data_IF_849898214671
#
_entry.id   IF_849898214671
#
_cell.length_a   1.000
_cell.length_b   1.000
_cell.length_c   1.000
_cell.angle_alpha   90.00
_cell.angle_beta   90.00
_cell.angle_gamma   90.00
#
_symmetry.space_group_name_H-M   'P 1'
#
loop_
_entity.id
_entity.type
_entity.pdbx_description
1 polymer ?
#
# COMPACT_ATOMS: atom_id res chain seq x y z
N UNK A 1 -9.40 12.39 -2.20
CA UNK A 1 -9.19 12.88 -3.00
C UNK A 1 -8.40 14.06 -2.87
N UNK A 2 -8.87 15.28 -1.98
CA UNK A 2 -8.40 16.13 -1.43
C UNK A 2 -6.73 15.80 -0.43
N UNK A 3 -7.20 14.82 0.65
CA UNK A 3 -6.48 14.21 1.85
C UNK A 3 -4.97 13.67 0.73
N UNK A 4 -5.20 13.18 -0.15
CA UNK A 4 -4.41 12.39 -0.80
C UNK A 4 -3.59 13.42 -1.44
N UNK A 5 -4.30 14.32 -2.22
CA UNK A 5 -3.23 15.44 -3.00
C UNK A 5 -2.41 16.48 -1.64
N UNK A 6 -3.16 16.51 -0.52
CA UNK A 6 -2.67 17.29 0.69
C UNK A 6 -1.28 16.73 1.09
N UNK A 7 -1.64 15.15 1.33
CA UNK A 7 -0.19 14.08 1.67
C UNK A 7 1.00 14.50 0.86
N UNK A 8 0.45 14.49 -0.74
CA UNK A 8 1.91 14.23 -1.60
C UNK A 8 2.41 15.63 -1.33
N UNK A 9 1.72 17.00 -1.00
CA UNK A 9 2.40 18.41 -0.99
C UNK A 9 2.62 19.00 0.67
N UNK A 10 2.22 18.74 1.33
CA UNK A 10 2.30 18.56 2.80
C UNK A 10 1.01 20.19 3.08
N UNK A 11 0.73 19.91 4.56
CA UNK A 11 -0.27 20.32 4.72
C UNK A 11 -0.32 22.12 4.57
N UNK A 12 1.19 22.51 4.74
CA UNK A 12 1.24 23.93 4.37
C UNK A 12 1.20 24.46 3.05
N UNK A 13 1.67 23.52 2.06
CA UNK A 13 1.32 23.99 0.87
C UNK A 13 0.19 23.93 -0.06
N UNK A 14 -0.92 22.76 0.72
CA UNK A 14 -2.08 22.58 0.52
C UNK A 14 -2.98 23.78 1.09
N UNK A 15 -2.37 24.40 2.48
CA UNK A 15 -2.93 25.62 3.13
C UNK A 15 -2.92 26.55 2.42
N UNK A 16 -1.58 27.12 1.75
CA UNK A 16 -1.28 28.23 0.87
C UNK A 16 -2.38 28.33 -0.57
N UNK A 17 -2.75 26.83 -0.90
CA UNK A 17 -3.88 26.74 -1.84
C UNK A 17 -4.95 27.36 -1.59
N UNK A 18 -5.56 26.53 -0.62
CA UNK A 18 -7.03 27.29 0.27
C UNK A 18 -7.19 28.70 0.10
N UNK A 19 -5.68 29.16 0.91
CA UNK A 19 -5.91 31.02 1.24
C UNK A 19 -5.66 31.69 -0.12
N UNK A 20 -5.55 30.63 -1.16
CA UNK A 20 -5.11 31.89 -2.97
C UNK A 20 -6.62 31.61 -3.42
N UNK A 21 -7.28 30.34 -2.80
CA UNK A 21 -8.82 30.07 -3.31
C UNK A 21 -9.56 31.01 -2.65
N UNK A 22 -9.69 31.23 -1.69
CA UNK A 22 -10.45 32.57 -0.78
C UNK A 22 -9.87 34.18 -0.85
N UNK A 23 -8.73 34.21 -1.13
CA UNK A 23 -8.42 35.60 -1.33
C UNK A 23 -9.07 36.07 -2.79
N UNK A 24 -9.04 35.45 -3.74
CA UNK A 24 -9.40 35.54 -5.07
C UNK A 24 -11.10 35.92 -4.95
N UNK A 25 -11.78 34.61 -4.00
CA UNK A 25 -13.27 35.37 -3.80
C UNK A 25 -13.38 36.26 -2.87
N UNK A 26 -12.78 36.67 -2.45
CA UNK A 26 -13.29 37.91 -1.94
C UNK A 26 -12.66 39.42 -1.70
N UNK A 27 -12.46 38.90 -3.62
CA UNK A 27 -12.19 40.18 -4.53
C UNK A 27 -13.09 40.14 -5.29
N UNK A 28 -13.28 41.95 -5.75
CA UNK A 28 -14.07 42.60 -6.12
C UNK A 28 -15.29 41.83 -7.46
N UNK A 29 -13.99 40.48 -7.83
CA UNK A 29 -14.56 40.45 -9.16
C UNK A 29 -15.96 39.11 -9.13
N UNK A 30 -17.05 39.48 -9.75
CA UNK A 30 -18.57 38.52 -9.62
C UNK A 30 -18.17 37.34 -9.99
N UNK A 31 -17.39 36.69 -10.33
CA UNK A 31 -17.03 34.94 -10.49
C UNK A 31 -16.84 34.89 -9.02
N UNK A 32 -17.00 33.97 -7.98
CA UNK A 32 -17.34 33.45 -7.11
C UNK A 32 -16.80 31.81 -7.12
N UNK A 33 -16.75 31.05 -8.22
CA UNK A 33 -16.84 29.92 -8.63
C UNK A 33 -15.25 29.57 -8.53
N UNK A 34 -15.26 28.21 -8.31
CA UNK A 34 -13.73 27.44 -8.17
C UNK A 34 -14.08 26.24 -9.30
N UNK A 35 -13.23 26.53 -10.50
CA UNK A 35 -13.01 25.12 -11.10
C UNK A 35 -12.28 24.41 -11.10
N UNK A 36 -12.19 22.79 -11.18
CA UNK A 36 -11.19 21.67 -11.12
C UNK A 36 -10.14 22.02 -11.92
N UNK A 37 -10.12 22.87 -13.40
CA UNK A 37 -8.98 23.46 -13.80
C UNK A 37 -8.41 24.26 -12.92
N UNK A 38 -8.69 25.30 -12.45
CA UNK A 38 -7.80 26.38 -11.43
C UNK A 38 -7.68 26.14 -10.64
N UNK A 39 -8.44 25.25 -9.68
CA UNK A 39 -7.82 24.61 -8.38
C UNK A 39 -6.39 23.56 -8.80
N UNK A 40 -6.44 22.76 -10.15
CA UNK A 40 -5.42 22.44 -10.75
C UNK A 40 -4.20 23.07 -10.60
N UNK A 41 -4.66 24.66 -11.64
CA UNK A 41 -3.23 25.18 -11.78
C UNK A 41 -3.06 26.08 -10.23
N UNK A 42 -3.60 26.60 -9.24
CA UNK A 42 -3.17 26.37 -8.09
C UNK A 42 -2.35 25.02 -7.51
N UNK A 43 -3.06 24.14 -7.98
CA UNK A 43 -1.51 22.89 -7.22
C UNK A 43 -0.36 23.10 -8.26
N UNK A 44 -0.49 23.22 -8.95
CA UNK A 44 0.48 22.71 -10.34
C UNK A 44 1.23 24.18 -9.68
N UNK A 45 0.84 25.59 -9.61
CA UNK A 45 1.69 26.53 -9.17
C UNK A 45 2.50 26.81 -7.84
N UNK A 46 1.55 26.68 -6.63
CA UNK A 46 1.57 26.85 -5.06
C UNK A 46 1.97 25.39 -4.74
N UNK A 47 1.67 24.42 -5.41
CA UNK A 47 2.27 22.83 -4.81
C UNK A 47 3.35 23.02 -4.71
N UNK A 48 4.14 22.17 -3.84
CA UNK A 48 5.66 21.41 -4.01
C UNK A 48 6.02 20.38 -4.93
N UNK A 49 4.45 19.71 -5.70
CA UNK A 49 4.83 19.20 -6.71
C UNK A 49 5.27 19.14 -8.50
N UNK A 50 6.13 18.24 -8.60
CA UNK A 50 6.30 18.22 -10.28
C UNK A 50 5.12 18.13 -11.11
N UNK A 51 5.28 19.46 -12.00
CA UNK A 51 4.37 18.96 -13.26
C UNK A 51 3.37 17.94 -13.50
N UNK A 52 4.65 17.10 -14.20
CA UNK A 52 3.53 15.87 -14.62
C UNK A 52 3.18 14.85 -13.23
N UNK A 53 3.20 14.94 -12.02
CA UNK A 53 2.62 14.09 -11.13
C UNK A 53 1.25 14.67 -10.91
N UNK A 54 1.26 15.98 -10.92
CA UNK A 54 -0.07 17.13 -10.63
C UNK A 54 -0.90 16.75 -12.01
N UNK A 55 -0.22 16.93 -13.38
CA UNK A 55 -0.84 16.51 -14.46
C UNK A 55 -1.88 15.26 -13.93
N UNK A 56 -0.77 13.89 -13.90
CA UNK A 56 -1.07 12.74 -13.98
C UNK A 56 -2.13 12.05 -12.39
N UNK A 57 -2.10 12.79 -11.47
CA UNK A 57 -3.45 12.92 -10.54
C UNK A 57 -4.27 13.34 -10.92
N UNK A 58 -4.38 14.43 -11.48
CA UNK A 58 -5.73 15.08 -11.85
C UNK A 58 -6.38 14.01 -12.93
N UNK A 59 -5.47 13.56 -14.02
CA UNK A 59 -6.20 12.90 -14.39
C UNK A 59 -6.78 11.53 -14.44
N UNK A 60 -5.82 10.93 -13.03
CA UNK A 60 -6.24 9.32 -13.04
C UNK A 60 -6.98 9.21 -11.67
N UNK A 61 -6.82 10.43 -10.96
CA UNK A 61 -7.28 10.54 -9.65
C UNK A 61 -9.01 10.91 -9.33
N UNK A 62 -9.39 12.34 -10.15
CA UNK A 62 -9.92 12.72 -10.41
C UNK A 62 -10.98 13.15 -11.58
N UNK A 63 -10.47 12.83 -12.83
CA UNK A 63 -11.06 12.88 -14.10
C UNK A 63 -11.45 11.53 -14.74
N UNK A 64 -10.78 10.59 -13.55
CA UNK A 64 -10.67 9.14 -14.77
C UNK A 64 -12.16 7.90 -13.70
N UNK A 65 -12.51 6.96 -14.03
CA UNK A 65 -13.05 6.04 -13.27
C UNK A 65 -12.19 5.47 -12.79
N UNK A 66 -12.74 4.54 -11.58
CA UNK A 66 -11.74 3.19 -11.36
C UNK A 66 -10.61 3.81 -10.51
N UNK A 67 -10.44 2.75 -9.43
CA UNK A 67 -9.25 2.60 -8.48
C UNK A 67 -7.95 1.19 -8.44
N UNK A 68 -6.76 1.64 -8.14
CA UNK A 68 -5.97 0.09 -7.87
C UNK A 68 -6.94 -0.83 -7.23
N UNK A 69 -6.53 -1.95 -7.62
CA UNK A 69 -6.91 -3.28 -7.14
C UNK A 69 -5.33 -3.88 -7.26
N UNK A 70 -4.91 -3.89 -5.97
CA UNK A 70 -3.62 -4.74 -5.26
C UNK A 70 -3.80 -6.19 -4.65
N UNK A 71 -2.98 -6.90 -5.77
CA UNK A 71 -3.36 -8.27 -5.81
C UNK A 71 -2.24 -8.92 -4.52
N UNK A 72 -1.51 -8.87 -3.53
CA UNK A 72 -0.33 -8.80 -2.65
C UNK A 72 0.02 -10.09 -2.26
N UNK A 73 1.47 -11.05 -2.27
CA UNK A 73 1.60 -11.85 -1.24
C UNK A 73 3.14 -11.58 -1.23
N UNK A 74 3.69 -12.64 -0.20
CA UNK A 74 5.06 -12.39 0.12
C UNK A 74 5.80 -13.75 0.89
N UNK A 75 6.95 -13.52 0.79
CA UNK A 75 7.95 -14.78 1.04
C UNK A 75 9.11 -14.13 2.45
N UNK A 76 8.84 -15.18 3.38
CA UNK A 76 10.52 -14.25 4.02
C UNK A 76 11.76 -15.44 3.82
N UNK A 77 12.69 -14.38 3.14
CA UNK A 77 13.92 -15.08 3.17
C UNK A 77 14.90 -14.90 4.14
N UNK A 78 14.59 -16.37 5.15
CA UNK A 78 15.56 -16.21 6.55
C UNK A 78 17.33 -16.12 6.74
N UNK A 79 17.91 -16.18 5.61
CA UNK A 79 18.93 -16.48 4.87
C UNK A 79 19.59 -14.51 5.07
N UNK A 80 19.10 -13.99 4.09
CA UNK A 80 18.75 -12.63 3.42
C UNK A 80 18.84 -11.46 5.16
N UNK A 81 17.35 -12.08 5.86
CA UNK A 81 16.34 -11.85 6.40
C UNK A 81 15.56 -10.54 6.07
N UNK A 82 15.14 -10.63 4.41
CA UNK A 82 14.45 -10.00 4.05
C UNK A 82 12.89 -10.32 3.85
N UNK A 83 12.05 -9.42 2.87
CA UNK A 83 10.48 -9.84 3.39
C UNK A 83 10.60 -9.78 1.73
N UNK A 84 10.25 -10.61 0.60
CA UNK A 84 10.19 -10.22 -0.50
C UNK A 84 8.39 -10.53 -0.89
N UNK A 85 8.13 -9.40 -1.30
CA UNK A 85 7.12 -9.05 -1.46
C UNK A 85 6.21 -8.81 -2.91
N UNK A 86 5.55 -10.07 -3.75
CA UNK A 86 4.62 -9.70 -4.98
C UNK A 86 3.65 -8.88 -4.74
N UNK A 87 3.54 -8.40 -5.87
CA UNK A 87 2.73 -7.37 -6.13
C UNK A 87 2.20 -6.94 -7.38
N UNK A 88 0.72 -7.71 -8.02
CA UNK A 88 0.32 -7.39 -8.98
C UNK A 88 -0.81 -6.14 -8.65
N UNK A 89 -0.90 -5.40 -9.67
CA UNK A 89 -1.74 -3.93 -9.84
C UNK A 89 -2.44 -4.17 -11.19
N UNK A 90 -3.97 -3.82 -10.63
CA UNK A 90 -4.77 -4.32 -11.56
C UNK A 90 -5.80 -3.31 -11.11
N UNK A 91 -7.39 -3.04 -11.89
CA UNK A 91 -7.93 -1.58 -11.89
C UNK A 91 -9.31 -1.84 -11.63
N UNK A 92 -9.89 -1.28 -10.83
CA UNK A 92 -11.80 -1.66 -11.11
C UNK A 92 -12.96 -1.10 -11.89
N UNK A 93 -11.98 -0.34 -12.68
CA UNK A 93 -12.83 0.25 -13.92
C UNK A 93 -12.55 -1.20 -14.66
N UNK A 94 -13.83 -1.74 -15.17
CA UNK A 94 -13.73 -2.58 -16.06
C UNK A 94 -13.60 -2.04 -17.82
N UNK A 95 -12.57 -2.95 -18.26
CA UNK A 95 -11.93 -2.63 -19.56
C UNK A 95 -13.01 -3.29 -20.52
N UNK A 96 -14.00 -2.47 -20.85
CA UNK A 96 -15.91 -2.91 -21.80
C UNK A 96 -14.45 -3.25 -23.46
N UNK A 97 -14.50 -4.82 -23.35
CA UNK A 97 -13.98 -5.44 -24.36
C UNK A 97 -14.54 -4.83 -25.87
N UNK A 98 -15.31 -4.00 -25.81
CA UNK A 98 -16.15 -3.79 -27.38
C UNK A 98 -15.78 -2.69 -28.07
N UNK A 99 -14.66 -2.30 -28.00
CA UNK A 99 -14.54 -0.96 -28.84
C UNK A 99 -13.38 -2.17 -30.20
N UNK A 100 -13.71 -2.55 -30.41
CA UNK A 100 -12.62 -3.28 -31.83
C UNK A 100 -13.76 -1.54 -33.17
N UNK A 101 -12.55 -1.25 -34.01
CA UNK A 101 -12.20 -0.92 -35.33
C UNK A 101 -12.45 0.84 -35.16
N UNK A 102 -11.61 1.17 -35.13
CA UNK A 102 -10.90 2.27 -35.36
C UNK A 102 -9.31 2.48 -35.53
N UNK A 103 -8.32 1.98 -36.16
CA UNK A 103 -6.98 2.03 -36.09
C UNK A 103 -6.51 3.56 -35.47
N UNK A 104 -5.43 2.97 -34.51
CA UNK A 104 -3.96 3.80 -34.28
C UNK A 104 -3.54 3.25 -33.32
N UNK A 105 -2.46 2.23 -32.86
CA UNK A 105 -1.46 1.90 -32.12
C UNK A 105 -1.83 1.99 -30.73
N UNK A 106 -3.12 1.24 -30.04
CA UNK A 106 -3.19 1.43 -28.44
C UNK A 106 -2.92 0.49 -27.98
N UNK A 107 -1.99 -0.39 -28.44
CA UNK A 107 -1.13 -1.24 -27.73
C UNK A 107 -0.20 -1.01 -26.70
N UNK A 108 -0.56 -0.18 -26.19
CA UNK A 108 1.32 0.18 -25.52
C UNK A 108 0.75 1.60 -24.86
N UNK A 109 -0.20 2.43 -24.10
CA UNK A 109 0.08 3.35 -23.14
C UNK A 109 -0.74 3.90 -22.18
N UNK A 110 -2.44 3.80 -22.31
CA UNK A 110 -3.12 4.05 -21.49
C UNK A 110 -3.06 2.90 -20.41
N UNK A 111 -2.90 1.70 -20.68
CA UNK A 111 -2.63 0.97 -19.04
C UNK A 111 -1.59 0.85 -18.18
N UNK A 112 -0.14 1.42 -18.81
CA UNK A 112 1.06 1.32 -18.19
C UNK A 112 1.07 2.85 -17.11
N UNK A 113 0.47 3.83 -17.21
CA UNK A 113 0.79 4.78 -16.46
C UNK A 113 -0.01 5.21 -15.26
N UNK A 114 -0.62 3.81 -14.51
CA UNK A 114 -0.74 3.60 -13.32
C UNK A 114 -1.23 4.56 -12.43
N UNK A 115 -1.24 4.69 -11.12
CA UNK A 115 -1.58 5.76 -10.22
C UNK A 115 -0.59 6.65 -9.56
N UNK A 116 -0.76 7.89 -9.46
CA UNK A 116 0.78 8.70 -9.12
C UNK A 116 0.66 8.80 -7.45
N UNK A 117 2.02 7.74 -6.89
CA UNK A 117 1.73 7.85 -5.89
C UNK A 117 2.46 6.68 -5.25
N UNK A 118 3.20 6.86 -3.75
CA UNK A 118 4.38 5.58 -3.26
C UNK A 118 3.34 5.09 -2.04
N UNK A 119 3.15 4.05 -1.76
CA UNK A 119 2.21 3.35 -1.25
C UNK A 119 2.97 2.84 0.31
N UNK A 120 2.54 2.97 1.55
CA UNK A 120 3.67 2.22 2.88
C UNK A 120 3.48 1.20 2.64
N UNK A 121 3.80 -0.14 3.03
CA UNK A 121 3.78 -0.81 3.76
C UNK A 121 4.25 -1.11 5.12
N UNK A 122 3.59 -1.51 5.86
CA UNK A 122 3.52 -1.63 7.28
C UNK A 122 4.11 -3.06 7.58
N UNK A 123 5.22 -3.61 8.22
CA UNK A 123 5.82 -4.88 8.65
C UNK A 123 5.74 -4.61 9.87
N UNK A 124 4.92 -5.77 11.00
CA UNK A 124 4.88 -5.88 12.23
C UNK A 124 5.61 -7.03 12.50
N UNK A 125 6.77 -7.00 12.98
CA UNK A 125 7.81 -8.08 13.70
C UNK A 125 7.93 -7.93 15.46
N UNK A 126 8.72 -9.49 15.67
CA UNK A 126 8.63 -9.19 17.20
C UNK A 126 9.14 -8.34 17.62
N UNK A 127 10.37 -7.27 17.18
CA UNK A 127 11.08 -6.38 18.10
C UNK A 127 10.58 -4.85 17.65
N UNK A 128 9.14 -4.78 16.59
CA UNK A 128 8.58 -3.47 16.21
C UNK A 128 7.64 -3.30 15.42
N UNK A 129 7.30 -2.36 14.87
CA UNK A 129 6.53 -2.17 13.61
C UNK A 129 7.30 -0.88 12.96
N UNK A 130 7.44 -1.65 11.38
CA UNK A 130 8.36 -0.06 10.66
C UNK A 130 7.15 -0.39 9.63
N UNK A 131 7.21 1.09 8.92
CA UNK A 131 6.58 1.61 7.78
C UNK A 131 7.94 1.60 6.83
N UNK A 132 7.21 1.58 5.57
CA UNK A 132 8.19 1.42 4.39
C UNK A 132 7.39 1.72 3.18
N UNK A 133 7.72 3.19 3.19
CA UNK A 133 7.33 3.73 1.67
C UNK A 133 7.37 3.43 0.28
N UNK A 134 7.53 2.02 -0.07
CA UNK A 134 8.08 1.06 -0.89
C UNK A 134 7.35 1.23 -2.26
N UNK A 135 6.50 0.75 -2.23
CA UNK A 135 5.02 0.62 -3.55
C UNK A 135 4.63 1.76 -4.27
N UNK A 136 5.65 2.35 -5.41
CA UNK A 136 4.75 2.73 -6.77
C UNK A 136 3.46 2.16 -7.26
N UNK A 137 2.68 2.96 -6.78
CA UNK A 137 1.26 3.30 -7.54
C UNK A 137 1.23 3.38 -9.30
N UNK A 138 2.29 3.49 -9.69
CA UNK A 138 2.66 3.85 -11.78
C UNK A 138 3.30 2.51 -11.67
N UNK A 139 4.07 2.74 -13.09
CA UNK A 139 5.00 1.82 -13.87
C UNK A 139 4.25 0.43 -14.02
N UNK A 140 5.39 -0.43 -13.59
CA UNK A 140 5.07 -1.77 -13.94
C UNK A 140 3.96 -2.62 -13.07
N UNK A 141 3.42 -3.22 -14.01
CA UNK A 141 1.97 -3.51 -12.95
C UNK A 141 2.44 -4.84 -11.93
N UNK A 142 3.28 -5.70 -12.44
CA UNK A 142 3.87 -6.54 -11.59
C UNK A 142 5.23 -5.98 -11.20
N UNK A 143 5.25 -6.16 -9.19
CA UNK A 143 6.54 -5.61 -8.63
C UNK A 143 6.74 -6.18 -7.74
N UNK A 144 8.04 -6.76 -7.84
CA UNK A 144 8.71 -6.95 -6.54
C UNK A 144 9.70 -6.72 -5.75
N UNK A 145 9.29 -6.28 -4.91
CA UNK A 145 9.64 -5.44 -3.99
C UNK A 145 10.31 -6.29 -2.88
N UNK A 146 11.84 -5.91 -2.62
CA UNK A 146 12.90 -6.43 -0.82
C UNK A 146 12.29 -5.66 0.25
N UNK A 147 11.56 -6.39 1.23
CA UNK A 147 11.96 -4.86 2.52
C UNK A 147 12.61 -5.49 3.44
N UNK A 148 13.41 -5.12 4.11
CA UNK A 148 14.51 -5.09 5.27
C UNK A 148 13.78 -5.86 6.43
N UNK A 149 13.43 -6.96 7.34
CA UNK A 149 12.87 -7.35 8.35
C UNK A 149 14.20 -6.82 9.23
N UNK A 150 13.53 -6.57 10.68
CA UNK A 150 14.96 -5.57 11.48
C UNK A 150 14.74 -6.54 12.61
N UNK A 151 14.25 -7.32 12.63
CA UNK A 151 14.29 -8.78 13.67
C UNK A 151 14.73 -9.33 14.05
N UNK A 152 16.03 -10.10 14.80
CA UNK A 152 17.09 -10.63 15.12
C UNK A 152 16.56 -12.57 15.61
N UNK A 153 16.61 -13.24 14.77
CA UNK A 153 15.61 -14.70 15.20
C UNK A 153 16.75 -14.91 16.30
N UNK A 154 18.14 -15.06 16.19
CA UNK A 154 18.97 -15.64 16.90
C UNK A 154 18.68 -15.39 18.32
N UNK A 155 18.08 -14.63 19.16
CA UNK A 155 18.23 -14.34 20.36
C UNK A 155 17.75 -15.17 21.26
N UNK A 156 16.24 -15.51 20.90
CA UNK A 156 15.19 -16.16 22.00
C UNK A 156 15.58 -17.82 21.79
N UNK A 157 16.12 -18.58 21.39
CA UNK A 157 16.26 -19.83 21.80
C UNK A 157 16.87 -20.28 22.98
N UNK A 158 17.42 -19.26 23.84
CA UNK A 158 17.92 -19.71 25.01
C UNK A 158 16.95 -19.52 26.28
N UNK A 159 15.76 -18.87 26.10
CA UNK A 159 14.83 -18.54 27.32
C UNK A 159 14.30 -19.85 27.64
N UNK A 160 14.32 -21.43 27.19
CA UNK A 160 13.90 -22.81 27.45
C UNK A 160 13.87 -23.37 28.73
N UNK A 161 13.52 -23.12 30.30
CA UNK A 161 13.97 -23.51 31.52
C UNK A 161 13.80 -25.35 31.13
N UNK A 162 14.68 -25.67 31.70
CA UNK A 162 15.09 -27.18 31.48
C UNK A 162 13.96 -27.73 33.10
N UNK A 163 13.00 -27.84 32.43
CA UNK A 163 12.24 -29.28 33.57
C UNK A 163 11.96 -30.22 32.53
N UNK A 164 12.26 -31.36 33.11
CA UNK A 164 11.89 -32.64 33.07
C UNK A 164 10.83 -33.33 33.09
N UNK A 165 10.45 -34.13 32.55
CA UNK A 165 9.45 -35.38 32.54
C UNK A 165 8.78 -36.03 31.41
N UNK A 166 8.67 -37.49 31.64
CA UNK A 166 8.51 -38.69 30.48
C UNK A 166 7.13 -38.58 30.57
N UNK A 167 6.54 -39.54 29.63
CA UNK A 167 5.58 -39.38 28.51
C UNK A 167 4.89 -40.24 29.23
N UNK A 168 3.53 -40.11 28.74
CA UNK A 168 2.16 -40.96 29.36
C UNK A 168 1.11 -40.72 27.68
N UNK A 169 0.78 -41.49 27.38
CA UNK A 169 0.73 -41.71 25.57
C UNK A 169 -0.83 -40.86 25.53
N UNK A 170 -1.66 -40.02 24.91
CA UNK A 170 -3.28 -40.37 23.88
C UNK A 170 -2.92 -40.02 22.62
N UNK A 171 -2.94 -40.69 21.73
CA UNK A 171 -4.03 -39.94 20.44
C UNK A 171 -3.63 -39.22 19.26
N UNK A 172 -3.13 -39.34 18.27
CA UNK A 172 -2.69 -38.63 17.06
C UNK A 172 -3.93 -38.46 16.39
N UNK A 173 -4.33 -36.99 16.00
CA UNK A 173 -4.96 -36.65 14.34
C UNK A 173 -5.48 -35.53 14.24
N UNK A 174 -5.41 -34.24 15.34
CA UNK A 174 -5.49 -33.01 14.81
C UNK A 174 -4.50 -32.08 14.99
N UNK A 175 -3.49 -32.49 15.20
CA UNK A 175 -2.44 -31.70 15.93
C UNK A 175 -1.25 -31.29 14.83
N UNK A 176 -1.20 -32.05 12.99
CA UNK A 176 -0.26 -32.35 12.08
C UNK A 176 -0.68 -30.57 11.24
N UNK A 177 -1.41 -30.21 11.39
CA UNK A 177 -1.89 -28.55 11.18
C UNK A 177 -1.24 -27.70 12.08
N UNK A 178 -1.77 -27.97 13.74
CA UNK A 178 -1.41 -26.90 14.51
C UNK A 178 -0.03 -26.56 15.01
N UNK A 179 0.64 -27.84 14.17
CA UNK A 179 2.20 -27.62 14.90
C UNK A 179 2.43 -27.74 13.38
N UNK A 180 2.27 -27.77 12.48
CA UNK A 180 3.00 -26.99 11.39
C UNK A 180 2.99 -25.62 11.78
N UNK A 181 1.56 -24.84 11.56
CA UNK A 181 1.55 -23.72 11.83
C UNK A 181 2.17 -22.75 13.23
N UNK A 182 2.15 -23.75 14.14
CA UNK A 182 3.16 -23.32 15.08
C UNK A 182 4.73 -23.36 14.79
N UNK A 183 5.19 -24.44 14.25
CA UNK A 183 6.55 -24.32 13.81
C UNK A 183 7.20 -23.10 12.32
N UNK A 184 6.07 -22.71 12.10
CA UNK A 184 5.91 -21.50 10.96
C UNK A 184 6.38 -20.19 11.51
N UNK A 185 5.69 -20.31 12.35
CA UNK A 185 5.81 -19.18 13.94
C UNK A 185 6.94 -18.64 14.62
N UNK A 186 7.56 -20.02 14.61
CA UNK A 186 9.02 -20.21 15.10
C UNK A 186 10.39 -19.92 14.53
N UNK A 187 9.97 -19.75 12.68
CA UNK A 187 10.80 -19.73 11.52
C UNK A 187 11.24 -18.46 11.34
N UNK A 188 9.87 -17.27 11.50
CA UNK A 188 9.78 -16.26 10.53
C UNK A 188 9.70 -15.08 11.76
N UNK A 189 10.04 -14.14 11.74
CA UNK A 189 10.08 -12.72 12.91
C UNK A 189 8.96 -12.05 12.64
N UNK A 190 8.01 -12.53 11.83
CA UNK A 190 6.80 -11.38 10.97
C UNK A 190 5.53 -11.88 12.14
N UNK A 191 4.73 -10.71 11.98
CA UNK A 191 3.48 -10.70 13.07
C UNK A 191 1.97 -10.75 12.19
N UNK A 192 2.45 -9.55 11.16
CA UNK A 192 1.40 -9.56 10.26
C UNK A 192 2.02 -8.67 9.17
N UNK A 193 1.92 -8.18 8.17
CA UNK A 193 2.01 -7.02 6.78
C UNK A 193 0.68 -6.84 6.77
N UNK A 194 0.54 -4.91 6.41
CA UNK A 194 -0.23 -4.37 5.96
C UNK A 194 -0.12 -3.27 5.28
N UNK A 195 -0.82 -3.39 3.55
CA UNK A 195 -0.24 -2.09 2.81
C UNK A 195 -1.91 -1.66 3.10
N UNK A 196 -0.45 0.20 3.08
CA UNK A 196 -1.38 1.29 3.46
C UNK A 196 -2.22 1.20 4.34
N UNK A 197 -1.36 1.67 5.63
CA UNK A 197 -1.62 1.48 6.94
C UNK A 197 -2.72 2.71 7.20
N UNK A 198 -2.48 3.73 7.45
CA UNK A 198 -3.00 4.91 6.89
C UNK A 198 -4.14 5.24 6.15
N UNK A 199 -4.60 4.61 5.15
CA UNK A 199 -5.57 4.42 4.15
C UNK A 199 -5.58 5.60 3.35
N UNK A 200 -4.04 5.88 3.05
CA UNK A 200 -4.08 7.43 2.25
C UNK A 200 -4.59 7.05 0.76
N UNK A 201 -4.81 5.80 0.02
CA UNK A 201 -5.16 5.82 -1.19
C UNK A 201 -6.20 5.04 -0.96
N UNK A 202 -6.96 5.73 -2.21
CA UNK A 202 -8.51 5.04 -2.83
C UNK A 202 -7.92 3.75 -3.42
N UNK A 203 -8.08 2.46 -2.63
CA UNK A 203 -7.55 1.09 -3.72
C UNK A 203 -8.12 -0.10 -2.73
N UNK A 204 -7.97 -1.07 -3.31
CA UNK A 204 -8.99 -2.23 -3.15
C UNK A 204 -7.34 -2.86 -2.99
N UNK A 205 -7.44 -3.48 -1.49
CA UNK A 205 -6.20 -4.71 -1.38
C UNK A 205 -6.54 -5.93 -1.09
N UNK A 206 -6.22 -7.08 -1.61
CA UNK A 206 -6.30 -8.20 -1.68
C UNK A 206 -4.90 -8.71 -1.18
N UNK A 207 -4.72 -9.08 0.02
CA UNK A 207 -3.35 -9.46 0.15
C UNK A 207 -3.59 -11.23 1.14
N UNK A 208 -2.96 -11.71 0.54
CA UNK A 208 -2.73 -13.08 0.83
C UNK A 208 -1.40 -13.43 1.57
N UNK A 209 -1.97 -13.73 3.34
CA UNK A 209 -1.14 -13.73 4.22
C UNK A 209 -1.95 -14.81 5.19
N UNK A 210 -1.01 -15.60 6.09
CA UNK A 210 -1.48 -16.55 6.84
C UNK A 210 -2.67 -16.01 7.61
N UNK A 211 -3.39 -17.16 7.70
CA UNK A 211 -4.89 -17.05 8.56
C UNK A 211 -3.80 -16.20 9.92
N UNK A 212 -2.86 -16.89 10.87
CA UNK A 212 -2.77 -16.47 11.88
C UNK A 212 -1.79 -15.38 12.38
N UNK A 213 -1.75 -14.40 11.04
CA UNK A 213 -1.09 -13.40 11.15
C UNK A 213 -2.62 -11.77 10.93
N UNK A 214 -3.69 -12.23 10.38
CA UNK A 214 -4.91 -12.13 10.33
C UNK A 214 -5.40 -12.22 11.56
N UNK A 215 -5.38 -13.35 12.69
CA UNK A 215 -5.94 -13.64 13.64
C UNK A 215 -4.84 -12.52 15.12
N UNK A 216 -3.73 -12.56 14.95
CA UNK A 216 -2.98 -11.82 15.51
C UNK A 216 -2.46 -9.79 14.70
N UNK A 217 -3.52 -9.60 13.82
CA UNK A 217 -4.04 -8.13 13.48
C UNK A 217 -5.04 -7.64 14.24
N UNK A 218 -6.09 -8.32 14.35
CA UNK A 218 -7.58 -8.18 15.04
C UNK A 218 -7.58 -8.52 16.33
N UNK A 219 -6.80 -9.25 16.95
CA UNK A 219 -6.73 -10.27 18.05
C UNK A 219 -6.38 -8.80 19.54
N UNK A 220 -6.93 -8.65 20.33
CA UNK A 220 -6.85 -7.92 21.70
C UNK A 220 -5.66 -8.06 21.97
N UNK A 221 -4.69 -7.35 22.17
CA UNK A 221 -3.30 -7.03 22.31
C UNK A 221 -3.01 -7.75 24.16
#
# INVERSE_FOLDING_TARGET
MLQMLEKQMGPESFRKILQKVVARAQDTIPIRSLSTKEFRHFATKIGNLERPFVKEFFARWVSSSGCPVLRMGFSYNKRKNIVELAVLRECTAVLDGNTSVFNTDLESRDAETGWPGMMSIRVHELDGMYDHPVLPLAGELWQLLEIQCHSKLAARRLQKPKKASKPDGSEENGDILSAADMRSSLESPLLWIRADPEMEYLAEIQFNQPVQMWVRYYGPL
#
